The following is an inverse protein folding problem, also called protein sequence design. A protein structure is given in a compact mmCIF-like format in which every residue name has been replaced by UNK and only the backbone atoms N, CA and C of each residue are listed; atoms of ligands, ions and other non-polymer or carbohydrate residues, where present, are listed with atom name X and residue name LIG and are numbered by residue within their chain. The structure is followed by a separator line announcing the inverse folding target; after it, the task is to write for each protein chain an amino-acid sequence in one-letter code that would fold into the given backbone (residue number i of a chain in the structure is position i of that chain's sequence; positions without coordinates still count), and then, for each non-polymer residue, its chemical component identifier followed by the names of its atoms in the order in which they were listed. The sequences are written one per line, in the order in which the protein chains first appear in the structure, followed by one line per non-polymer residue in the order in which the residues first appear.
data_IF_213497563271
#
_entry.id   IF_213497563271
#
_cell.length_a   1.000
_cell.length_b   1.000
_cell.length_c   1.000
_cell.angle_alpha   90.00
_cell.angle_beta   90.00
_cell.angle_gamma   90.00
#
_symmetry.space_group_name_H-M   'P 1'
#
loop_
_entity.id
_entity.type
_entity.pdbx_description
1 polymer ?
#
# COMPACT_ATOMS: atom_id res chain seq x y z
N UNK A 1 -9.59 -0.75 18.01
CA UNK A 1 -10.59 -2.66 17.53
C UNK A 1 -9.98 -2.53 16.21
N UNK A 2 -9.04 -3.67 16.10
CA UNK A 2 -8.97 -4.07 14.30
C UNK A 2 -9.95 -4.29 13.47
N UNK A 3 -10.36 -3.84 12.48
CA UNK A 3 -11.32 -4.48 12.06
C UNK A 3 -11.45 -4.98 10.52
N UNK A 4 -11.83 -6.81 10.38
CA UNK A 4 -11.64 -6.90 9.23
C UNK A 4 -12.14 -6.36 8.03
N UNK A 5 -10.74 -6.79 7.23
CA UNK A 5 -10.77 -5.77 6.02
C UNK A 5 -10.75 -6.58 4.74
N UNK A 6 -11.10 -6.23 4.06
CA UNK A 6 -11.20 -7.03 2.43
C UNK A 6 -10.26 -6.61 1.42
N UNK A 7 -9.43 -7.11 1.22
CA UNK A 7 -8.49 -6.89 0.41
C UNK A 7 -8.66 -7.56 -1.15
N UNK A 8 -9.17 -8.73 -1.27
CA UNK A 8 -9.16 -9.61 -2.76
C UNK A 8 -9.50 -10.55 -2.61
N UNK A 9 -8.97 -11.22 -3.92
CA UNK A 9 -9.60 -13.08 -3.84
C UNK A 9 -8.09 -13.58 -4.58
N UNK A 10 -7.72 -14.55 -4.36
CA UNK A 10 -6.53 -15.25 -4.93
C UNK A 10 -7.19 -15.94 -6.17
N UNK A 11 -6.35 -16.66 -6.84
CA UNK A 11 -6.63 -17.42 -8.01
C UNK A 11 -7.42 -18.49 -7.60
N UNK A 12 -6.86 -19.08 -6.06
CA UNK A 12 -7.55 -20.28 -5.59
C UNK A 12 -8.52 -19.97 -5.03
N UNK A 13 -9.77 -18.89 -5.71
CA UNK A 13 -10.89 -18.49 -5.11
C UNK A 13 -10.77 -18.34 -3.18
N UNK A 14 -9.71 -18.17 -2.77
CA UNK A 14 -9.27 -17.51 -1.37
C UNK A 14 -9.41 -16.49 -1.19
N UNK A 15 -10.23 -15.60 -0.07
CA UNK A 15 -10.07 -14.47 0.03
C UNK A 15 -8.61 -13.83 0.62
N UNK A 16 -8.44 -12.92 0.51
CA UNK A 16 -7.14 -12.19 0.89
C UNK A 16 -7.73 -10.80 1.69
N UNK A 17 -7.58 -11.52 3.36
CA UNK A 17 -7.92 -11.05 4.04
C UNK A 17 -7.06 -10.03 4.64
N UNK A 18 -7.42 -8.67 5.05
CA UNK A 18 -6.56 -7.95 6.12
C UNK A 18 -7.23 -7.13 7.82
N UNK A 19 -6.63 -5.98 8.39
CA UNK A 19 -7.53 -5.42 9.26
C UNK A 19 -7.35 -3.68 9.26
N UNK A 20 -8.32 -3.53 9.75
CA UNK A 20 -7.77 -1.52 9.29
C UNK A 20 -8.25 -1.09 10.79
N UNK A 21 -7.82 -0.10 11.29
CA UNK A 21 -7.76 0.91 12.31
C UNK A 21 -8.96 1.76 11.94
N UNK A 22 -10.03 1.96 13.21
CA UNK A 22 -11.10 2.58 12.93
C UNK A 22 -11.19 3.80 12.32
N UNK A 23 -9.85 4.59 12.60
CA UNK A 23 -9.86 6.22 11.86
C UNK A 23 -9.31 6.12 10.81
N UNK A 24 -8.90 4.99 10.00
CA UNK A 24 -8.20 5.04 8.66
C UNK A 24 -9.24 6.04 7.85
N UNK A 25 -10.38 5.67 7.87
CA UNK A 25 -11.49 6.19 7.18
C UNK A 25 -12.23 7.35 8.09
N UNK A 26 -11.61 8.05 8.88
CA UNK A 26 -12.34 9.07 9.75
C UNK A 26 -11.84 10.35 8.82
N UNK A 27 -12.76 11.50 9.19
CA UNK A 27 -12.00 12.97 8.67
C UNK A 27 -10.98 13.29 9.90
N UNK A 28 -10.51 12.91 10.58
CA UNK A 28 -9.46 12.91 11.64
C UNK A 28 -8.08 13.42 10.39
N UNK A 29 -7.58 14.45 11.32
CA UNK A 29 -6.06 14.72 10.85
C UNK A 29 -4.52 14.20 10.55
N UNK A 30 -5.09 12.82 10.13
CA UNK A 30 -3.60 11.74 10.52
C UNK A 30 -3.54 10.86 9.23
N UNK A 31 -1.99 10.04 9.52
CA UNK A 31 -1.10 10.02 8.22
C UNK A 31 -2.54 8.68 8.03
N UNK A 32 -2.60 8.72 6.74
CA UNK A 32 -3.27 6.92 6.44
C UNK A 32 -2.06 6.35 5.86
N UNK A 33 -1.80 5.27 6.34
CA UNK A 33 -0.22 4.07 5.81
C UNK A 33 -1.49 2.66 5.72
N UNK A 34 -0.66 2.34 4.22
CA UNK A 34 -0.96 0.82 4.55
C UNK A 34 0.11 0.25 4.61
N UNK A 35 -0.23 -1.32 5.09
CA UNK A 35 0.83 -2.30 5.47
C UNK A 35 0.71 -3.37 4.96
N UNK A 36 1.58 -3.49 4.27
CA UNK A 36 1.69 -5.13 3.32
C UNK A 36 2.81 -6.01 3.44
N UNK A 37 2.42 -7.42 3.64
CA UNK A 37 3.49 -8.23 3.80
C UNK A 37 3.24 -9.87 2.90
N UNK A 38 3.66 -10.63 2.32
CA UNK A 38 3.53 -12.13 1.92
C UNK A 38 3.64 -11.84 0.25
N UNK A 39 4.37 -10.42 -0.22
CA UNK A 39 4.55 -9.89 -1.89
C UNK A 39 5.46 -10.73 -1.93
N UNK A 40 6.35 -10.27 -1.32
CA UNK A 40 8.39 -10.31 -1.49
C UNK A 40 8.94 -10.81 -0.54
N UNK A 41 10.40 -11.44 -0.25
CA UNK A 41 11.08 -12.11 0.49
C UNK A 41 10.96 -13.73 0.46
N UNK A 42 11.17 -14.27 1.52
CA UNK A 42 11.23 -15.49 1.99
C UNK A 42 9.74 -15.54 2.92
N UNK A 43 9.18 -16.32 3.66
CA UNK A 43 8.12 -17.15 3.71
C UNK A 43 8.61 -18.07 5.01
N UNK A 44 9.23 -17.74 5.86
CA UNK A 44 9.88 -18.61 7.25
C UNK A 44 8.65 -18.79 8.25
N UNK A 45 8.22 -17.46 8.52
CA UNK A 45 7.07 -17.58 9.57
C UNK A 45 5.94 -17.03 9.15
N UNK A 46 5.24 -18.16 9.79
CA UNK A 46 3.10 -17.50 9.35
C UNK A 46 3.11 -16.86 10.87
N UNK A 47 3.74 -16.82 11.95
CA UNK A 47 3.41 -15.37 12.68
C UNK A 47 4.28 -13.84 12.32
N UNK A 48 5.19 -14.36 11.32
CA UNK A 48 6.02 -12.65 10.98
C UNK A 48 5.08 -11.54 10.30
N UNK A 49 3.83 -11.31 10.66
CA UNK A 49 2.96 -10.03 9.61
C UNK A 49 2.14 -10.07 11.52
N UNK A 50 1.62 -11.21 12.07
CA UNK A 50 1.58 -10.55 13.42
C UNK A 50 2.03 -10.50 14.89
N UNK A 51 3.28 -10.91 14.64
CA UNK A 51 4.63 -10.38 15.42
C UNK A 51 4.78 -9.28 15.03
N UNK A 52 5.21 -8.84 13.66
CA UNK A 52 5.31 -7.26 13.26
C UNK A 52 4.15 -5.90 13.58
N UNK A 53 2.97 -6.89 13.20
CA UNK A 53 1.96 -5.52 13.50
C UNK A 53 1.58 -5.59 14.80
N UNK A 54 2.30 -5.94 15.87
CA UNK A 54 2.15 -6.50 17.41
C UNK A 54 1.40 -4.88 18.09
N UNK A 55 0.38 -4.56 18.67
CA UNK A 55 -0.19 -3.37 19.26
C UNK A 55 0.02 -2.30 18.29
N UNK A 56 -0.04 -2.28 17.22
CA UNK A 56 0.21 -1.10 16.20
C UNK A 56 -0.71 -0.33 16.56
N UNK A 57 -1.75 -0.58 17.09
CA UNK A 57 -2.69 0.26 17.27
C UNK A 57 -2.83 1.28 18.31
N UNK A 58 -1.82 0.94 19.47
CA UNK A 58 -1.20 1.64 20.32
C UNK A 58 -0.10 3.04 19.99
N UNK A 59 0.73 2.39 19.44
CA UNK A 59 1.60 3.01 19.00
C UNK A 59 1.68 4.59 19.08
N UNK A 60 0.45 5.27 18.03
CA UNK A 60 0.04 6.39 17.44
C UNK A 60 -1.28 6.74 17.52
N UNK A 61 -1.59 7.87 18.44
CA UNK A 61 -2.91 8.51 17.96
C UNK A 61 -3.34 9.07 16.50
N UNK A 62 -1.92 9.30 15.61
CA UNK A 62 -1.73 10.15 14.74
C UNK A 62 -1.59 9.41 13.61
N UNK A 63 -1.75 8.52 13.63
CA UNK A 63 -1.70 6.88 12.52
C UNK A 63 -3.03 6.35 12.35
N UNK A 64 -3.60 6.19 11.04
CA UNK A 64 -4.68 4.95 10.63
C UNK A 64 -4.48 4.18 9.86
N UNK A 65 -4.59 2.93 9.94
CA UNK A 65 -3.75 2.00 9.00
C UNK A 65 -5.02 1.07 8.64
N UNK A 66 -4.38 0.36 7.29
CA UNK A 66 -5.18 -0.69 6.80
C UNK A 66 -3.80 -1.92 6.58
N UNK A 67 -4.06 -2.71 6.69
CA UNK A 67 -2.84 -4.00 6.80
C UNK A 67 -3.21 -5.27 6.13
N UNK A 68 -2.48 -6.22 5.77
CA UNK A 68 -2.81 -7.11 4.98
C UNK A 68 -1.22 -8.23 5.21
N UNK A 69 -1.32 -9.33 5.29
CA UNK A 69 -0.85 -10.36 4.86
C UNK A 69 -1.30 -11.31 4.12
N UNK A 70 -0.60 -11.26 2.25
CA UNK A 70 -1.16 -11.39 1.05
C UNK A 70 -0.91 -13.05 0.83
N UNK A 71 0.24 -13.37 1.81
CA UNK A 71 0.64 -14.96 1.66
C UNK A 71 0.58 -15.35 0.24
N UNK A 72 1.22 -14.41 -0.67
CA UNK A 72 1.34 -14.80 -2.13
C UNK A 72 2.78 -15.60 -2.50
N UNK A 73 3.87 -14.85 -1.36
CA UNK A 73 5.53 -15.36 -1.79
C UNK A 73 5.74 -17.03 -1.14
N UNK A 74 4.72 -17.51 -1.36
CA UNK A 74 4.79 -19.10 -1.49
C UNK A 74 6.16 -19.68 -2.61
N UNK A 75 6.53 -20.70 -1.98
CA UNK A 75 7.34 -22.06 -2.94
C UNK A 75 6.40 -22.21 -4.45
N UNK A 76 6.94 -21.79 -5.70
CA UNK A 76 6.36 -22.42 -6.49
C UNK A 76 5.51 -20.91 -6.96
N UNK A 77 5.35 -20.21 -6.68
CA UNK A 77 4.48 -18.58 -7.14
C UNK A 77 5.32 -18.16 -8.10
N UNK A 78 4.31 -17.34 -9.08
CA UNK A 78 4.81 -16.50 -10.30
C UNK A 78 4.90 -14.99 -9.81
N UNK A 79 5.83 -14.52 -10.43
CA UNK A 79 6.24 -13.05 -10.48
C UNK A 79 4.81 -12.54 -10.61
N UNK A 80 4.85 -11.54 -9.68
CA UNK A 80 3.67 -10.56 -9.77
C UNK A 80 4.39 -8.99 -10.44
N UNK A 81 3.46 -8.58 -11.14
CA UNK A 81 3.97 -7.45 -11.81
C UNK A 81 2.96 -6.40 -11.22
N UNK A 82 3.46 -5.20 -11.42
CA UNK A 82 3.11 -3.93 -11.04
C UNK A 82 3.53 -2.64 -12.07
N UNK A 83 2.75 -1.98 -12.29
CA UNK A 83 1.26 -1.86 -12.60
C UNK A 83 0.53 -3.06 -13.12
N UNK A 84 -0.48 -3.54 -12.46
CA UNK A 84 -1.06 -4.56 -13.57
C UNK A 84 -1.01 -4.27 -15.14
N UNK A 85 -1.02 -5.21 -15.81
CA UNK A 85 -1.77 -4.97 -17.52
C UNK A 85 -2.81 -4.85 -17.33
N UNK A 86 -3.26 -4.04 -18.11
CA UNK A 86 -5.07 -3.81 -18.76
C UNK A 86 -5.33 -4.55 -19.40
N UNK A 87 -5.72 -5.98 -18.76
CA UNK A 87 -6.31 -7.29 -18.76
C UNK A 87 -7.68 -7.03 -17.83
N UNK A 88 -8.63 -8.23 -17.94
CA UNK A 88 -9.50 -8.33 -16.98
C UNK A 88 -9.39 -9.54 -15.95
N UNK A 89 -9.89 -9.68 -14.94
CA UNK A 89 -9.50 -10.57 -14.01
C UNK A 89 -9.07 -11.95 -14.72
N UNK A 90 -9.80 -12.94 -15.18
CA UNK A 90 -9.44 -14.17 -16.05
C UNK A 90 -8.61 -14.04 -16.93
N UNK A 91 -8.24 -13.22 -17.66
CA UNK A 91 -6.93 -12.90 -18.83
C UNK A 91 -5.36 -13.15 -17.67
N UNK A 92 -5.41 -12.57 -16.43
CA UNK A 92 -4.23 -12.54 -15.96
C UNK A 92 -4.00 -14.37 -16.00
N UNK A 93 -2.18 -14.37 -15.66
CA UNK A 93 -1.70 -15.41 -15.35
C UNK A 93 -2.28 -15.41 -13.62
N UNK A 94 -1.68 -14.11 -12.97
CA UNK A 94 -1.81 -13.66 -11.27
C UNK A 94 -2.87 -13.01 -10.92
N UNK A 95 -3.87 -13.13 -11.22
CA UNK A 95 -5.23 -12.20 -10.97
C UNK A 95 -5.38 -11.51 -9.85
N UNK A 96 -4.37 -12.01 -8.75
CA UNK A 96 -4.28 -11.31 -7.86
C UNK A 96 -3.31 -9.62 -7.47
N UNK A 97 -2.28 -9.46 -8.35
CA UNK A 97 -2.23 -8.24 -8.98
C UNK A 97 -3.27 -7.14 -9.23
N UNK A 98 -4.55 -7.71 -9.51
CA UNK A 98 -5.58 -6.27 -9.62
C UNK A 98 -6.16 -6.17 -8.41
N UNK A 99 -6.16 -7.32 -7.59
CA UNK A 99 -6.36 -6.72 -5.83
C UNK A 99 -5.98 -6.27 -5.53
N UNK A 100 -4.49 -6.03 -5.29
CA UNK A 100 -3.57 -5.68 -4.40
C UNK A 100 -3.58 -4.26 -5.31
N UNK A 101 -3.42 -3.70 -6.11
CA UNK A 101 -3.26 -2.69 -7.12
C UNK A 101 -4.39 -1.98 -6.48
N UNK A 102 -5.56 -2.25 -6.91
CA UNK A 102 -7.11 -2.05 -6.40
C UNK A 102 -7.07 -1.40 -5.40
N UNK A 103 -6.69 -2.27 -4.22
CA UNK A 103 -7.25 -1.91 -2.64
C UNK A 103 -6.07 -0.91 -2.40
N UNK A 104 -5.01 -0.56 -2.67
CA UNK A 104 -4.08 0.15 -2.54
C UNK A 104 -4.22 1.95 -3.01
N UNK A 105 -4.67 1.40 -3.96
CA UNK A 105 -5.07 2.98 -5.04
C UNK A 105 -6.22 3.59 -5.03
N UNK A 106 -7.05 2.21 -4.67
CA UNK A 106 -8.21 2.92 -4.44
C UNK A 106 -8.83 4.12 -2.95
N UNK A 107 -8.07 3.27 -2.08
CA UNK A 107 -8.05 3.86 -0.59
C UNK A 107 -6.60 4.99 -0.57
N UNK A 108 -5.80 5.33 -1.21
CA UNK A 108 -4.99 5.87 -1.64
C UNK A 108 -4.32 6.15 -0.46
N UNK A 109 -3.31 5.50 0.44
CA UNK A 109 -2.99 6.04 1.53
C UNK A 109 -1.89 6.78 1.32
N UNK A 110 -1.52 7.53 2.49
CA UNK A 110 -0.08 8.88 2.29
C UNK A 110 1.03 8.04 2.26
N UNK A 111 0.91 6.68 2.44
CA UNK A 111 2.42 5.86 2.68
C UNK A 111 2.10 4.43 2.37
N UNK A 112 2.68 3.91 1.72
CA UNK A 112 2.74 2.14 1.49
C UNK A 112 4.16 1.73 2.27
N UNK A 113 3.70 0.73 3.56
CA UNK A 113 4.72 0.04 4.43
C UNK A 113 5.04 -1.50 3.67
N UNK A 114 5.91 -1.73 2.54
CA UNK A 114 6.18 -3.07 2.65
C UNK A 114 6.70 -3.44 3.80
N UNK A 115 6.72 -5.16 4.71
CA UNK A 115 7.23 -5.68 5.10
C UNK A 115 7.85 -6.87 4.89
N UNK A 116 9.07 -6.89 4.57
CA UNK A 116 9.78 -8.38 4.18
C UNK A 116 10.84 -9.20 5.00
N UNK A 117 10.42 -10.33 5.27
CA UNK A 117 11.00 -11.19 6.10
C UNK A 117 11.89 -11.50 5.20
N UNK A 118 13.79 -11.78 5.65
CA UNK A 118 14.76 -12.44 5.60
C UNK A 118 15.55 -13.16 6.30
N UNK A 119 15.90 -14.38 5.74
CA UNK A 119 17.03 -14.77 6.21
C UNK A 119 18.34 -14.21 6.60
N UNK A 120 19.06 -13.13 6.01
CA UNK A 120 19.68 -12.12 6.50
C UNK A 120 19.66 -11.62 7.82
N UNK A 121 21.05 -11.57 8.20
CA UNK A 121 20.79 -11.03 9.85
C UNK A 121 21.21 -9.48 9.62
N UNK A 122 20.45 -8.90 8.67
CA UNK A 122 20.74 -7.22 8.22
C UNK A 122 19.42 -6.97 8.01
N UNK A 123 19.08 -5.67 8.76
CA UNK A 123 18.07 -4.78 8.50
C UNK A 123 18.61 -3.94 7.28
N UNK A 124 17.08 -3.83 6.08
CA UNK A 124 17.30 -2.83 5.15
C UNK A 124 15.98 -1.99 5.41
N UNK A 125 16.31 -0.94 5.65
CA UNK A 125 14.74 0.09 5.58
C UNK A 125 15.19 1.20 4.33
N UNK A 126 14.67 1.24 3.10
CA UNK A 126 14.63 1.49 1.87
C UNK A 126 13.20 2.42 1.38
N UNK A 127 13.50 3.72 1.38
CA UNK A 127 12.77 4.33 0.80
C UNK A 127 12.21 4.89 -0.59
N UNK A 128 10.36 4.76 -0.96
CA UNK A 128 10.68 4.62 -2.73
C UNK A 128 9.48 5.87 -2.99
N UNK A 129 9.87 6.81 -3.76
CA UNK A 129 9.36 7.83 -4.02
C UNK A 129 8.48 8.96 -2.74
N UNK A 130 9.77 8.96 -1.61
CA UNK A 130 9.12 9.83 -1.05
C UNK A 130 10.20 11.14 -1.15
N UNK A 131 9.68 12.52 -0.75
CA UNK A 131 10.87 13.52 -1.20
C UNK A 131 11.87 13.59 0.35
N UNK A 132 13.10 14.09 -0.47
CA UNK A 132 14.00 14.10 0.33
C UNK A 132 13.81 14.77 1.24
N UNK A 133 12.67 15.91 1.94
CA UNK A 133 12.22 16.23 3.21
C UNK A 133 12.14 15.20 3.49
N UNK A 134 11.46 14.34 3.73
CA UNK A 134 10.25 13.10 4.12
C UNK A 134 11.00 12.02 4.09
N UNK A 135 12.15 12.05 3.81
CA UNK A 135 13.53 10.89 4.35
C UNK A 135 13.92 10.71 5.42
N UNK A 136 12.86 9.95 6.09
CA UNK A 136 13.22 9.64 7.21
C UNK A 136 14.51 8.96 7.30
N UNK A 137 15.66 9.63 8.28
CA UNK A 137 16.77 9.21 8.42
C UNK A 137 16.91 7.84 8.75
N UNK A 138 16.90 6.79 7.44
CA UNK A 138 16.78 5.71 7.52
C UNK A 138 18.22 4.86 6.86
N UNK A 139 18.89 3.75 7.63
CA UNK A 139 19.99 3.42 7.05
C UNK A 139 19.80 2.82 6.07
N UNK A 140 20.11 3.26 4.75
CA UNK A 140 20.01 3.05 3.28
C UNK A 140 21.45 2.27 3.06
N UNK A 141 21.04 0.79 3.09
CA UNK A 141 22.09 -0.36 2.30
C UNK A 141 21.05 -0.48 0.81
N UNK A 142 22.38 -0.82 0.17
CA UNK A 142 21.86 -0.56 -0.73
C UNK A 142 21.14 -1.93 -1.31
N UNK A 143 19.81 -1.01 -1.86
CA UNK A 143 18.75 -1.88 -1.83
C UNK A 143 18.43 -2.07 -3.49
N UNK A 144 18.53 -2.71 -4.31
CA UNK A 144 18.53 -2.48 -5.78
C UNK A 144 17.36 -2.00 -6.45
N UNK A 145 17.25 -1.19 -7.90
CA UNK A 145 16.25 -0.94 -8.21
C UNK A 145 15.10 -1.97 -8.78
N UNK A 146 13.84 -1.77 -8.83
CA UNK A 146 12.82 -3.13 -8.10
C UNK A 146 11.82 -2.16 -9.33
N UNK A 147 11.30 -3.62 -9.76
CA UNK A 147 9.91 -4.07 -10.65
C UNK A 147 8.93 -4.08 -9.50
N UNK A 148 8.64 -3.65 -8.34
CA UNK A 148 8.00 -3.88 -7.14
C UNK A 148 6.92 -2.96 -7.82
N UNK A 149 5.57 -4.09 -6.50
CA UNK A 149 4.54 -2.80 -6.45
C UNK A 149 4.91 -1.23 -5.99
N UNK A 150 5.96 -1.08 -4.74
CA UNK A 150 6.47 0.01 -4.20
C UNK A 150 6.76 0.79 -5.41
N UNK A 151 7.71 0.60 -6.01
CA UNK A 151 8.16 1.07 -7.45
C UNK A 151 7.27 1.77 -8.22
N UNK A 152 6.63 0.41 -8.70
CA UNK A 152 5.04 1.22 -9.49
C UNK A 152 4.22 2.67 -8.63
N UNK A 153 3.82 2.01 -7.92
CA UNK A 153 2.82 3.32 -7.03
C UNK A 153 3.51 4.72 -6.57
N UNK A 154 5.02 4.34 -6.30
CA UNK A 154 5.84 5.52 -6.36
C UNK A 154 5.87 6.51 -7.77
N UNK A 155 5.79 5.84 -8.42
CA UNK A 155 6.10 6.11 -10.25
C UNK A 155 4.56 6.94 -10.66
N UNK A 156 3.56 6.63 -9.72
CA UNK A 156 1.96 6.94 -10.34
C UNK A 156 1.67 6.63 -11.78
N UNK A 157 2.65 5.77 -12.48
CA UNK A 157 1.85 4.94 -13.72
C UNK A 157 1.22 3.91 -13.66
N UNK A 158 0.82 4.06 -14.64
CA UNK A 158 -0.73 2.77 -14.70
C UNK A 158 -2.06 3.52 -14.48
N UNK A 159 -3.44 2.83 -14.02
CA UNK A 159 -4.26 2.56 -13.80
C UNK A 159 -4.31 3.35 -11.85
N UNK A 160 -3.61 4.31 -11.58
CA UNK A 160 -3.79 5.15 -9.99
C UNK A 160 -4.14 6.26 -10.46
N UNK A 161 -4.69 7.09 -9.53
CA UNK A 161 -4.84 8.23 -9.49
C UNK A 161 -3.65 9.54 -9.29
N UNK A 162 -2.88 8.92 -8.67
CA UNK A 162 -1.37 10.12 -8.63
C UNK A 162 -0.22 8.67 -7.95
N UNK A 163 0.83 9.06 -7.63
CA UNK A 163 1.86 8.77 -6.58
C UNK A 163 1.68 8.79 -5.26
N UNK A 164 2.00 7.06 -4.96
CA UNK A 164 1.85 7.04 -3.78
C UNK A 164 3.25 6.61 -3.25
N UNK A 165 3.96 6.90 -2.33
CA UNK A 165 5.55 6.60 -1.76
C UNK A 165 5.06 5.69 -0.90
N UNK A 166 6.65 4.98 -0.73
CA UNK A 166 6.58 3.62 -0.34
C UNK A 166 7.90 3.53 0.76
N UNK A 167 7.90 2.79 2.10
CA UNK A 167 9.29 2.10 2.54
C UNK A 167 8.57 0.66 2.50
N UNK A 168 10.15 -0.11 2.32
CA UNK A 168 10.35 -1.04 2.61
C UNK A 168 11.03 -1.45 3.39
N UNK A 169 10.67 -2.73 4.41
CA UNK A 169 11.53 -2.76 5.58
C UNK A 169 11.67 -4.14 5.68
N UNK A 170 13.48 -4.55 5.47
CA UNK A 170 13.29 -6.20 5.13
C UNK A 170 14.01 -6.55 5.96
N UNK A 171 13.80 -7.27 7.01
CA UNK A 171 14.06 -7.54 8.04
C UNK A 171 13.57 -9.41 8.55
N UNK A 172 14.71 -10.31 9.69
CA UNK A 172 14.27 -10.85 10.72
C UNK A 172 13.12 -11.03 11.23
N UNK A 173 12.53 -12.04 11.44
CA UNK A 173 10.81 -12.13 12.55
C UNK A 173 11.29 -11.54 13.89
N UNK A 174 12.10 -11.38 14.52
CA UNK A 174 12.95 -11.20 15.58
C UNK A 174 12.68 -9.92 15.93
N UNK A 175 12.93 -8.91 14.89
CA UNK A 175 13.63 -7.59 14.78
C UNK A 175 11.87 -6.66 14.37
N UNK A 176 11.27 -7.19 13.48
CA UNK A 176 10.04 -6.64 13.14
C UNK A 176 9.32 -5.91 13.90
N UNK A 177 8.99 -6.42 14.55
CA UNK A 177 7.70 -5.63 15.37
C UNK A 177 8.58 -4.47 16.07
N UNK A 178 9.78 -4.39 16.08
CA UNK A 178 10.57 -2.71 16.67
C UNK A 178 10.94 -1.98 15.86
N UNK A 179 11.41 -2.50 14.65
CA UNK A 179 11.78 -1.69 13.30
C UNK A 179 9.99 -1.39 12.83
N UNK A 180 9.49 -1.68 12.63
CA UNK A 180 7.96 -1.20 12.59
C UNK A 180 7.69 0.12 13.40
N UNK A 181 7.61 -0.28 14.80
CA UNK A 181 7.70 0.72 15.48
C UNK A 181 7.98 2.20 15.71
N UNK A 182 9.13 1.93 15.48
CA UNK A 182 10.44 3.31 15.07
C UNK A 182 10.20 3.86 14.08
N UNK A 183 9.66 3.27 13.10
CA UNK A 183 9.22 3.70 11.67
C UNK A 183 7.93 4.79 12.01
N UNK A 184 6.81 4.22 12.39
CA UNK A 184 5.57 4.23 12.87
C UNK A 184 5.43 5.62 13.95
N UNK A 185 6.39 5.72 14.79
CA UNK A 185 6.42 6.74 15.77
C UNK A 185 7.38 8.01 14.95
N UNK A 186 8.45 8.07 14.13
CA UNK A 186 8.68 8.83 13.37
C UNK A 186 8.00 9.52 12.62
N UNK A 187 7.51 8.71 11.46
CA UNK A 187 6.02 9.13 10.60
C UNK A 187 5.45 9.66 11.70
N UNK A 188 4.26 9.50 12.07
CA UNK A 188 3.65 10.19 13.61
C UNK A 188 3.86 11.68 14.33
N UNK A 189 5.21 11.78 14.32
CA UNK A 189 5.92 13.02 14.49
C UNK A 189 6.20 14.09 13.65
N UNK A 190 5.86 13.90 12.41
CA UNK A 190 5.30 14.89 11.09
C UNK A 190 3.68 14.87 10.99
N UNK A 191 3.98 16.47 10.25
CA UNK A 191 2.76 16.56 10.18
C UNK A 191 1.67 15.56 8.60
N UNK A 192 0.62 14.84 9.13
CA UNK A 192 0.05 14.08 7.55
C UNK A 192 0.56 15.09 6.53
N UNK A 193 0.99 14.29 5.43
CA UNK A 193 1.29 14.75 4.17
C UNK A 193 0.39 13.90 3.19
N UNK A 194 -0.79 14.28 2.27
CA UNK A 194 -1.29 13.61 1.55
C UNK A 194 -0.73 12.92 0.64
N UNK A 195 -0.75 11.46 -0.31
CA UNK A 195 -0.35 11.14 -1.43
C UNK A 195 -0.71 12.18 -2.66
N UNK A 196 -0.19 12.02 -3.79
CA UNK A 196 -0.69 12.35 -4.96
C UNK A 196 -1.75 11.89 -5.24
N UNK A 197 -2.20 10.53 -5.20
CA UNK A 197 -3.43 9.99 -5.12
C UNK A 197 -4.12 10.38 -4.44
N UNK A 198 -4.05 10.31 -3.20
CA UNK A 198 -5.09 11.04 -2.02
C UNK A 198 -5.87 11.84 -1.84
N UNK A 199 -4.71 12.88 -3.15
CA UNK A 199 -5.49 14.41 -3.09
C UNK A 199 -6.02 14.57 -4.11
N UNK A 200 -6.07 13.13 -5.15
CA UNK A 200 -6.60 13.33 -6.54
C UNK A 200 -7.57 12.90 -6.31
N UNK A 201 -8.31 11.60 -5.52
CA UNK A 201 -9.62 10.94 -5.06
C UNK A 201 -9.88 11.99 -4.12
N UNK A 202 -9.69 12.92 -3.41
CA UNK A 202 -10.24 13.84 -2.65
C UNK A 202 -10.55 15.13 -3.51
N UNK A 203 -9.66 15.39 -4.84
CA UNK A 203 -10.82 16.30 -5.43
C UNK A 203 -11.51 15.85 -6.28
N UNK A 204 -11.84 14.36 -6.92
CA UNK A 204 -12.76 13.67 -7.59
C UNK A 204 -13.79 13.94 -6.43
N UNK A 205 -13.88 13.88 -5.50
CA UNK A 205 -14.87 13.76 -4.43
C UNK A 205 -15.83 14.59 -4.39
N UNK A 206 -14.89 15.98 -4.29
CA UNK A 206 -15.34 17.50 -4.25
C UNK A 206 -16.38 17.92 -6.09
N UNK A 207 -15.85 17.61 -6.39
CA UNK A 207 -16.50 17.38 -7.93
C UNK A 207 -17.99 18.15 -7.67
N UNK A 208 -18.44 18.94 -8.37
CA UNK A 208 -19.95 19.27 -8.10
C UNK A 208 -20.48 18.70 -9.69
N UNK A 209 -21.73 18.50 -9.75
CA UNK A 209 -22.77 18.18 -10.68
C UNK A 209 -22.37 18.85 -12.38
N UNK A 210 -21.75 20.14 -12.28
CA UNK A 210 -21.71 20.56 -13.58
C UNK A 210 -20.18 20.26 -13.83
N UNK A 211 -19.36 19.62 -13.00
CA UNK A 211 -17.69 19.72 -13.04
C UNK A 211 -17.60 18.50 -13.77
N UNK A 212 -18.73 16.94 -13.18
CA UNK A 212 -18.87 15.54 -13.42
C UNK A 212 -19.30 16.22 -14.96
N UNK A 213 -20.47 16.68 -15.49
CA UNK A 213 -21.23 16.67 -16.44
C UNK A 213 -19.77 16.88 -17.27
N UNK A 214 -19.16 18.61 -17.35
CA UNK A 214 -18.83 18.88 -18.69
C UNK A 214 -17.51 17.62 -18.65
N UNK A 215 -16.79 17.03 -17.87
CA UNK A 215 -15.69 16.16 -17.87
C UNK A 215 -16.30 14.90 -18.58
N UNK A 216 -17.52 14.38 -18.30
CA UNK A 216 -18.40 13.35 -19.12
C UNK A 216 -18.29 13.50 -20.52
N UNK A 217 -18.94 15.07 -20.84
CA UNK A 217 -19.30 15.34 -22.30
C UNK A 217 -17.83 15.77 -22.83
N UNK A 218 -16.81 16.07 -22.08
CA UNK A 218 -15.52 15.72 -23.00
C UNK A 218 -14.95 14.42 -23.02
N UNK A 219 -15.35 13.51 -22.73
CA UNK A 219 -14.95 12.27 -23.22
C UNK A 219 -16.08 10.99 -23.64
N UNK A 220 -17.25 11.42 -23.73
CA UNK A 220 -18.14 10.80 -24.45
C UNK A 220 -18.90 11.64 -25.35
N UNK A 221 -18.78 12.66 -25.44
CA UNK A 221 -19.35 14.32 -26.49
C UNK A 221 -20.07 15.28 -25.69
N UNK A 222 -21.00 15.75 -26.06
CA UNK A 222 -21.83 16.52 -25.45
C UNK A 222 -23.40 16.12 -25.95
N UNK A 223 -23.37 15.23 -26.66
CA UNK A 223 -24.80 14.66 -27.16
C UNK A 223 -25.02 13.15 -26.26
N UNK A 224 -25.95 12.95 -25.91
CA UNK A 224 -27.15 12.56 -25.19
C UNK A 224 -28.03 12.02 -26.20
N UNK A 225 -28.52 12.26 -27.20
CA UNK A 225 -29.46 11.93 -28.32
C UNK A 225 -28.78 10.73 -29.22
N UNK A 226 -28.88 9.57 -28.95
CA UNK A 226 -29.61 8.89 -29.77
C UNK A 226 -30.51 7.77 -29.46
#
# INVERSE_FOLDING_TARGET
VNIPYNVGVAKSETPITGFTDSRYHSSETIHRVAIITGLSGVRLNESFFSNATRNIDKISTNIGFIASDTKLNNIGNPVYVFPPAPKSFHELENPEELYIWRWITLDAPDLVIELVETTKNETCVQSIGLPEADKFQFIDSSCEEDNSLLAALASGLGPTPGSIPGIRITTQNDNANEILKQIIEKISRTKPTPSEASLQLQNQNRRNAKEVSNKLAQVYGFKLDQ
#
